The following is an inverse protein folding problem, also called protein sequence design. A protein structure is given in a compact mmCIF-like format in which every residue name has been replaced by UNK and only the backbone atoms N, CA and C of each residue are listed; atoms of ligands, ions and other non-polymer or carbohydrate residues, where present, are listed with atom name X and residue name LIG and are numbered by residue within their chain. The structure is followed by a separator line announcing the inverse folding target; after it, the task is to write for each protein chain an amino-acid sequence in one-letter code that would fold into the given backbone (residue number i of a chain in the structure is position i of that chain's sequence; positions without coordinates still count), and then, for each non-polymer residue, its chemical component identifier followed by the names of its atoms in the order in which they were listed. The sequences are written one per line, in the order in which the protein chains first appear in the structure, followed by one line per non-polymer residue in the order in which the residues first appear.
data_IF_380270425991
#
_entry.id   IF_380270425991
#
_cell.length_a   1.000
_cell.length_b   1.000
_cell.length_c   1.000
_cell.angle_alpha   90.00
_cell.angle_beta   90.00
_cell.angle_gamma   90.00
#
_symmetry.space_group_name_H-M   'P 1'
#
loop_
_entity.id
_entity.type
_entity.pdbx_description
1 polymer ?
#
# COMPACT_ATOMS: atom_id res chain seq x y z
N UNK A 1 5.41 -4.32 -19.47
CA UNK A 1 6.39 -3.90 -20.95
C UNK A 1 5.07 -4.67 -22.08
N UNK A 2 4.98 -5.77 -22.16
CA UNK A 2 4.15 -6.09 -23.37
C UNK A 2 2.79 -6.46 -23.08
N UNK A 3 2.30 -5.31 -22.65
CA UNK A 3 0.67 -5.25 -22.50
C UNK A 3 -0.26 -5.91 -22.24
N UNK A 4 0.72 -6.82 -20.85
CA UNK A 4 -0.15 -7.73 -20.10
C UNK A 4 -0.54 -6.74 -18.77
N UNK A 5 -1.43 -7.46 -18.03
CA UNK A 5 -1.32 -6.28 -16.64
C UNK A 5 -0.99 -7.89 -15.69
N UNK A 6 -0.12 -7.19 -14.21
CA UNK A 6 0.30 -8.08 -13.52
C UNK A 6 -0.14 -7.45 -12.19
N UNK A 7 -0.99 -7.78 -11.27
CA UNK A 7 -1.31 -6.69 -10.32
C UNK A 7 -0.59 -7.95 -9.10
N UNK A 8 -0.45 -7.36 -8.22
CA UNK A 8 -0.03 -7.48 -6.58
C UNK A 8 -1.04 -7.10 -5.29
N UNK A 9 -1.16 -7.28 -3.91
CA UNK A 9 -1.57 -7.34 -3.10
C UNK A 9 -0.76 -8.05 -1.65
N UNK A 10 -1.15 -7.22 -0.51
CA UNK A 10 -0.80 -7.33 0.90
C UNK A 10 -2.01 -7.29 1.45
N UNK A 11 -1.97 -7.88 2.47
CA UNK A 11 -3.09 -8.10 3.39
C UNK A 11 -2.66 -8.30 5.17
N UNK A 12 -2.64 -7.30 5.92
CA UNK A 12 -1.99 -7.98 7.38
C UNK A 12 -2.90 -7.64 8.46
N UNK A 13 -3.31 -8.62 9.62
CA UNK A 13 -3.62 -8.24 10.82
C UNK A 13 -3.16 -8.50 11.65
N UNK A 14 -3.03 -7.55 12.98
CA UNK A 14 -2.59 -7.14 14.30
C UNK A 14 -2.91 -8.77 14.73
N UNK A 15 -4.10 -9.44 14.86
CA UNK A 15 -4.35 -10.61 15.16
C UNK A 15 -3.56 -11.79 15.07
N UNK A 16 -2.63 -11.86 15.47
CA UNK A 16 -1.85 -12.88 15.22
C UNK A 16 -0.67 -12.77 14.28
N UNK A 17 -0.31 -11.19 14.42
CA UNK A 17 0.41 -11.19 13.07
C UNK A 17 0.38 -11.73 12.15
N UNK A 18 -0.61 -12.06 11.34
CA UNK A 18 -0.91 -12.55 10.22
C UNK A 18 -0.67 -11.52 9.09
N UNK A 19 -0.22 -12.09 7.97
CA UNK A 19 0.42 -11.32 6.67
C UNK A 19 0.13 -12.47 5.65
N UNK A 20 -0.39 -11.71 4.57
CA UNK A 20 -0.04 -12.82 2.69
C UNK A 20 -0.61 -11.80 2.09
N UNK A 21 0.86 -11.80 1.18
CA UNK A 21 1.13 -11.28 -0.22
C UNK A 21 0.58 -12.01 -1.58
N UNK A 22 -0.04 -11.65 -2.63
CA UNK A 22 -0.16 -12.00 -3.67
C UNK A 22 0.57 -11.11 -5.34
N UNK A 23 1.56 -11.15 -5.49
CA UNK A 23 2.08 -10.69 -6.97
C UNK A 23 1.93 -11.44 -8.16
N UNK A 24 2.45 -10.64 -9.20
CA UNK A 24 2.88 -11.06 -10.54
C UNK A 24 1.34 -11.85 -11.05
N UNK A 25 -0.01 -11.94 -10.64
CA UNK A 25 -1.17 -12.01 -10.94
C UNK A 25 -2.11 -12.02 -11.90
N UNK A 26 -2.36 -12.01 -13.12
CA UNK A 26 -3.00 -11.41 -14.39
C UNK A 26 -4.61 -12.53 -14.24
N UNK A 27 -4.39 -12.99 -13.49
CA UNK A 27 -6.34 -13.88 -13.98
C UNK A 27 -7.02 -13.88 -12.91
N UNK A 28 -6.77 -12.92 -11.53
CA UNK A 28 -7.28 -12.91 -10.09
C UNK A 28 -8.27 -11.48 -10.45
N UNK A 29 -9.19 -11.33 -10.51
CA UNK A 29 -10.26 -10.05 -10.14
C UNK A 29 -10.05 -9.27 -8.68
N UNK A 30 -9.79 -9.86 -8.04
CA UNK A 30 -9.45 -9.15 -6.54
C UNK A 30 -8.21 -9.67 -5.55
N UNK A 31 -7.24 -9.23 -6.01
CA UNK A 31 -5.82 -9.99 -5.36
C UNK A 31 -6.03 -9.66 -4.22
N UNK A 32 -6.52 -8.88 -3.79
CA UNK A 32 -6.37 -8.41 -1.82
C UNK A 32 -7.51 -9.58 -1.30
N UNK A 33 -8.60 -9.90 -1.87
CA UNK A 33 -9.42 -11.14 -1.38
C UNK A 33 -8.01 -12.50 -1.09
N UNK A 34 -7.25 -12.84 -2.41
CA UNK A 34 -6.27 -14.26 -2.44
C UNK A 34 -5.17 -13.54 -1.38
N UNK A 35 -4.71 -12.55 -0.82
CA UNK A 35 -4.28 -12.11 -0.27
C UNK A 35 -4.36 -12.46 1.06
N UNK A 36 -5.47 -11.59 1.44
CA UNK A 36 -6.22 -12.46 2.86
C UNK A 36 -6.52 -14.05 3.20
N UNK A 37 -6.79 -14.57 2.02
CA UNK A 37 -7.01 -16.17 2.19
C UNK A 37 -5.71 -16.40 2.65
N UNK A 38 -4.45 -16.12 1.69
CA UNK A 38 -3.14 -16.36 2.15
C UNK A 38 -2.66 -16.29 3.76
N UNK A 39 -3.13 -14.70 4.15
CA UNK A 39 -2.94 -14.54 5.37
C UNK A 39 -3.33 -15.60 6.83
N UNK A 40 -4.57 -16.65 6.43
CA UNK A 40 -5.35 -17.15 7.07
C UNK A 40 -5.50 -18.51 6.64
N UNK A 41 -4.40 -18.82 5.96
CA UNK A 41 -4.28 -20.54 5.30
C UNK A 41 -3.17 -21.36 6.25
N UNK A 42 -4.42 -21.74 6.42
CA UNK A 42 -3.58 -23.09 7.69
C UNK A 42 -3.79 -24.51 6.53
N UNK A 43 -2.41 -24.59 6.09
CA UNK A 43 -2.01 -25.88 5.75
C UNK A 43 -1.83 -26.89 6.50
N UNK A 44 -2.81 -28.02 6.50
CA UNK A 44 -2.77 -28.84 7.38
C UNK A 44 -2.19 -29.58 7.19
N UNK A 45 -0.55 -29.65 6.47
CA UNK A 45 0.21 -31.08 5.69
C UNK A 45 1.57 -30.89 6.98
N UNK A 46 1.49 -30.09 8.45
CA UNK A 46 2.16 -29.55 9.26
C UNK A 46 3.61 -28.93 8.72
N UNK A 47 3.44 -28.46 7.43
CA UNK A 47 4.79 -27.13 6.89
C UNK A 47 3.95 -25.80 7.44
N UNK A 48 5.21 -25.11 6.93
CA UNK A 48 4.96 -24.02 7.60
C UNK A 48 4.36 -23.17 6.19
N UNK A 49 3.02 -22.42 6.85
CA UNK A 49 2.51 -21.89 5.14
C UNK A 49 3.24 -21.00 4.63
N UNK A 50 2.61 -20.66 2.99
CA UNK A 50 3.51 -19.75 2.63
C UNK A 50 2.56 -18.42 3.33
N UNK A 51 3.80 -17.59 3.18
CA UNK A 51 3.30 -15.79 3.58
C UNK A 51 2.93 -15.31 2.08
N UNK A 52 3.69 -15.14 0.87
CA UNK A 52 3.85 -14.41 -0.24
C UNK A 52 3.92 -16.06 -1.32
N UNK A 53 2.69 -15.32 -2.17
CA UNK A 53 2.64 -16.97 -3.59
C UNK A 53 2.70 -15.33 -4.67
N UNK A 54 3.58 -15.71 -6.13
CA UNK A 54 3.93 -15.44 -7.30
C UNK A 54 3.51 -15.99 -8.49
N UNK A 55 3.21 -15.29 -9.41
CA UNK A 55 3.11 -15.54 -10.63
C UNK A 55 1.88 -16.60 -10.79
N UNK A 56 1.95 -18.03 -11.34
CA UNK A 56 0.95 -19.04 -12.28
C UNK A 56 0.93 -19.37 -10.81
N UNK A 57 1.57 -20.11 -9.84
CA UNK A 57 1.68 -20.45 -8.55
C UNK A 57 0.92 -20.28 -8.01
N UNK A 58 0.54 -18.76 -7.47
CA UNK A 58 -0.24 -18.47 -7.18
C UNK A 58 -1.59 -18.06 -7.33
N UNK A 59 -1.57 -18.16 -8.68
CA UNK A 59 -3.12 -18.35 -9.26
C UNK A 59 -3.81 -19.82 -9.21
N UNK A 60 -2.74 -21.00 -9.36
CA UNK A 60 -3.50 -22.43 -9.08
C UNK A 60 -3.55 -22.35 -7.79
N UNK A 61 -2.61 -21.45 -6.59
CA UNK A 61 -3.10 -22.06 -5.40
C UNK A 61 -4.58 -21.62 -4.86
N UNK A 62 -4.68 -19.99 -5.61
CA UNK A 62 -5.54 -19.56 -5.63
C UNK A 62 -7.28 -20.56 -6.22
N UNK A 63 -6.95 -20.42 -7.19
CA UNK A 63 -8.07 -21.58 -7.97
C UNK A 63 -8.50 -23.03 -7.17
N UNK A 64 -7.55 -23.79 -6.22
CA UNK A 64 -7.83 -24.75 -5.32
C UNK A 64 -8.54 -24.12 -4.42
N UNK A 65 -8.60 -23.00 -3.81
CA UNK A 65 -8.86 -22.15 -2.99
C UNK A 65 -10.85 -21.59 -3.37
N UNK A 66 -10.92 -21.76 -4.64
CA UNK A 66 -12.19 -21.55 -4.73
C UNK A 66 -12.18 -20.24 -5.42
N UNK A 67 -10.91 -19.36 -5.63
CA UNK A 67 -11.21 -17.93 -6.40
C UNK A 67 -10.83 -18.45 -8.17
N UNK A 68 -12.07 -17.63 -8.85
CA UNK A 68 -12.48 -17.49 -9.79
C UNK A 68 -11.59 -16.85 -10.36
N UNK A 69 -10.54 -17.52 -11.71
CA UNK A 69 -9.82 -17.19 -12.55
C UNK A 69 -10.29 -16.10 -13.93
N UNK A 70 -10.09 -15.22 -14.14
CA UNK A 70 -10.96 -14.51 -15.21
C UNK A 70 -9.57 -14.05 -16.51
N UNK A 71 -10.52 -14.40 -17.47
CA UNK A 71 -9.34 -13.65 -18.45
C UNK A 71 -8.47 -12.42 -18.36
N UNK A 72 -7.36 -12.71 -18.23
CA UNK A 72 -6.67 -11.12 -18.03
C UNK A 72 -6.85 -10.21 -19.04
N UNK A 73 -7.36 -10.43 -20.20
CA UNK A 73 -7.82 -9.24 -20.92
C UNK A 73 -9.24 -8.47 -20.25
N UNK A 74 -9.53 -8.64 -19.00
CA UNK A 74 -11.08 -8.23 -18.34
C UNK A 74 -10.45 -7.41 -17.34
N UNK A 75 -9.43 -7.18 -17.22
CA UNK A 75 -8.41 -6.06 -16.59
C UNK A 75 -8.34 -4.78 -16.85
N UNK A 76 -7.56 -4.96 -18.24
CA UNK A 76 -7.31 -3.76 -18.84
C UNK A 76 -8.57 -3.11 -19.86
N UNK A 77 -8.73 -2.07 -19.07
CA UNK A 77 -10.34 -1.21 -20.14
C UNK A 77 -9.65 -0.37 -20.82
N UNK A 78 -10.22 0.53 -21.89
CA UNK A 78 -9.92 1.31 -22.94
C UNK A 78 -8.75 2.07 -22.62
N UNK A 79 -9.09 2.61 -20.90
CA UNK A 79 -8.55 4.47 -20.63
C UNK A 79 -6.63 3.41 -20.41
N UNK A 80 -6.96 2.20 -19.37
CA UNK A 80 -5.42 1.60 -19.19
C UNK A 80 -4.82 1.55 -20.71
N UNK A 81 -5.17 0.89 -22.10
CA UNK A 81 -4.54 1.03 -22.88
C UNK A 81 -3.97 1.89 -23.50
N UNK A 82 -4.68 3.03 -23.32
CA UNK A 82 -4.94 4.57 -23.75
C UNK A 82 -3.73 4.81 -23.32
N UNK A 83 -3.51 4.67 -21.94
CA UNK A 83 -2.20 5.07 -21.10
C UNK A 83 -1.29 4.67 -21.47
N UNK A 84 -1.24 3.17 -21.64
CA UNK A 84 -0.05 2.12 -22.45
C UNK A 84 0.75 2.51 -23.58
N UNK A 85 -0.16 2.70 -24.40
CA UNK A 85 0.43 3.04 -25.86
C UNK A 85 0.92 4.55 -25.47
N UNK A 86 0.26 5.60 -24.71
CA UNK A 86 0.91 7.02 -24.92
C UNK A 86 2.24 6.90 -24.17
N UNK A 87 2.37 5.33 -23.15
CA UNK A 87 3.63 5.50 -22.69
C UNK A 87 4.55 4.74 -23.62
N UNK A 88 3.93 3.71 -23.98
CA UNK A 88 5.28 3.52 -25.47
C UNK A 88 5.65 4.19 -26.28
N UNK A 89 4.70 5.01 -26.46
CA UNK A 89 4.61 6.02 -27.42
C UNK A 89 6.26 7.05 -26.86
N UNK A 90 6.14 7.37 -25.62
CA UNK A 90 7.21 8.62 -25.36
C UNK A 90 7.74 7.48 -25.21
N UNK A 91 8.44 6.14 -24.92
CA UNK A 91 9.77 5.64 -24.60
C UNK A 91 10.14 5.37 -25.91
N UNK A 92 9.45 5.61 -26.83
CA UNK A 92 10.00 5.50 -28.47
C UNK A 92 10.01 6.91 -29.22
N UNK A 93 9.89 8.07 -29.13
CA UNK A 93 9.54 8.91 -29.79
C UNK A 93 10.45 10.06 -29.40
N UNK A 94 10.20 10.46 -27.82
CA UNK A 94 11.07 11.40 -26.86
C UNK A 94 11.08 11.32 -25.59
N UNK A 95 12.13 11.27 -24.75
CA UNK A 95 12.28 11.29 -23.80
C UNK A 95 11.44 12.37 -22.36
N UNK A 96 10.38 12.67 -22.93
CA UNK A 96 9.12 13.33 -22.34
C UNK A 96 8.16 12.45 -21.45
N UNK A 97 8.82 11.77 -20.84
CA UNK A 97 7.72 11.28 -19.82
C UNK A 97 6.52 12.27 -18.60
N UNK A 98 5.72 12.57 -19.28
CA UNK A 98 4.49 12.94 -19.03
C UNK A 98 4.21 12.11 -17.62
N UNK A 99 3.93 12.72 -16.36
CA UNK A 99 3.62 12.28 -15.18
C UNK A 99 2.13 11.03 -15.67
N UNK A 100 2.35 9.93 -15.89
CA UNK A 100 1.20 8.77 -16.09
C UNK A 100 0.68 8.23 -14.53
N UNK A 101 -0.08 9.05 -14.12
CA UNK A 101 -0.60 8.44 -12.83
C UNK A 101 -0.61 7.00 -12.57
N UNK A 102 -0.37 6.46 -11.66
CA UNK A 102 -0.92 5.20 -11.60
C UNK A 102 -0.98 5.01 -10.23
N UNK A 103 -2.50 4.29 -10.01
CA UNK A 103 -2.78 4.00 -8.65
C UNK A 103 -2.65 3.08 -7.90
N UNK A 104 -2.13 2.86 -6.70
CA UNK A 104 -2.36 1.79 -5.54
C UNK A 104 -3.63 2.15 -4.76
N UNK A 105 -4.12 1.10 -4.41
CA UNK A 105 -5.47 1.26 -3.89
C UNK A 105 -4.76 0.57 -2.25
N UNK A 106 -4.97 1.68 -1.16
CA UNK A 106 -5.17 1.06 0.18
C UNK A 106 -6.17 1.23 1.28
N UNK A 107 -6.30 0.33 2.30
CA UNK A 107 -7.19 0.70 3.27
C UNK A 107 -7.16 -0.13 4.77
N UNK A 108 -7.40 0.53 5.64
CA UNK A 108 -6.94 0.22 7.44
C UNK A 108 -8.31 0.13 7.84
N UNK A 109 -8.50 -0.81 8.59
CA UNK A 109 -9.20 -1.03 9.85
C UNK A 109 -8.70 -0.76 11.39
N UNK A 110 -9.94 -0.55 11.87
CA UNK A 110 -9.46 -1.31 13.56
C UNK A 110 -11.10 -1.41 13.93
N UNK A 111 -10.99 -2.97 14.49
CA UNK A 111 -12.83 -2.96 14.96
C UNK A 111 -12.26 -4.07 16.42
N UNK A 112 -12.77 -3.60 17.23
CA UNK A 112 -12.16 -3.66 18.91
C UNK A 112 -10.33 -3.23 18.68
N UNK A 113 -10.12 -4.65 19.33
CA UNK A 113 -8.73 -4.54 19.07
C UNK A 113 -7.84 -5.21 17.99
N UNK A 114 -8.47 -5.46 17.16
CA UNK A 114 -7.76 -5.46 16.15
C UNK A 114 -7.77 -4.43 14.68
N UNK A 115 -6.59 -4.40 14.12
CA UNK A 115 -6.21 -3.14 13.37
C UNK A 115 -6.08 -4.44 12.03
N UNK A 116 -6.08 -4.27 10.83
CA UNK A 116 -6.24 -4.69 9.50
C UNK A 116 -5.89 -3.35 8.77
N UNK A 117 -5.03 -3.71 7.54
CA UNK A 117 -4.61 -3.29 6.33
C UNK A 117 -4.10 -4.12 5.08
N UNK A 118 -4.69 -3.53 4.29
CA UNK A 118 -4.76 -3.59 2.92
C UNK A 118 -4.38 -2.79 1.91
N UNK A 119 -3.06 -3.18 1.14
CA UNK A 119 -2.96 -2.82 -0.09
C UNK A 119 -2.65 -3.54 -1.28
N UNK A 120 -3.62 -2.76 -2.73
CA UNK A 120 -3.35 -3.59 -4.08
C UNK A 120 -2.80 -2.50 -5.04
N UNK A 121 -2.27 -3.25 -5.98
CA UNK A 121 -1.46 -2.14 -7.36
C UNK A 121 -1.74 -2.79 -8.26
N UNK A 122 -1.83 -2.37 -9.53
CA UNK A 122 -1.27 -2.93 -10.84
C UNK A 122 0.16 -3.08 -10.87
N UNK A 123 1.20 -1.82 -10.02
CA UNK A 123 2.56 -1.60 -10.25
C UNK A 123 2.40 -0.69 -11.32
N UNK A 124 3.72 -0.71 -11.57
CA UNK A 124 4.30 0.60 -12.92
C UNK A 124 3.90 0.15 -14.07
N UNK A 125 3.59 1.17 -14.65
CA UNK A 125 3.27 1.65 -16.48
C UNK A 125 4.45 0.82 -17.02
N UNK A 126 4.61 0.37 -17.96
CA UNK A 126 5.76 -0.58 -18.54
C UNK A 126 6.80 -1.43 -17.96
N UNK A 127 6.27 -1.93 -16.08
CA UNK A 127 7.32 -2.87 -15.99
C UNK A 127 7.74 -3.73 -16.16
N UNK A 128 8.74 -4.64 -16.07
CA UNK A 128 9.52 -5.42 -16.73
C UNK A 128 8.41 -6.56 -15.98
N UNK A 129 8.08 -7.44 -16.68
CA UNK A 129 7.08 -8.78 -16.63
C UNK A 129 7.59 -9.06 -15.36
N UNK A 130 7.21 -9.70 -14.11
CA UNK A 130 7.73 -10.59 -13.15
C UNK A 130 8.35 -9.18 -12.04
N UNK A 131 7.89 -7.66 -12.32
CA UNK A 131 8.42 -6.78 -11.40
C UNK A 131 7.18 -7.09 -9.94
N UNK A 132 7.80 -7.04 -8.91
CA UNK A 132 6.97 -7.22 -7.68
C UNK A 132 7.08 -5.40 -6.66
N UNK A 133 6.26 -4.86 -6.33
CA UNK A 133 6.52 -3.69 -5.75
C UNK A 133 6.06 -4.07 -4.20
N UNK A 134 5.99 -2.71 -3.55
CA UNK A 134 6.09 -2.60 -2.25
C UNK A 134 4.49 -3.64 -1.51
N UNK A 135 3.56 -3.50 -2.13
CA UNK A 135 2.23 -4.04 -1.54
C UNK A 135 2.26 -5.66 -1.14
N UNK A 136 3.10 -6.64 -1.45
CA UNK A 136 3.90 -7.66 -1.09
C UNK A 136 4.82 -7.76 -0.02
N UNK A 137 6.11 -7.05 -0.32
CA UNK A 137 6.66 -6.76 1.02
C UNK A 137 6.15 -6.44 2.12
N UNK A 138 6.56 -7.54 3.22
CA UNK A 138 6.13 -7.42 4.51
C UNK A 138 7.04 -5.81 5.05
N UNK A 139 6.21 -5.29 5.65
CA UNK A 139 5.98 -4.05 6.60
C UNK A 139 6.78 -2.97 5.73
N UNK A 140 6.52 -2.72 4.54
CA UNK A 140 6.62 -2.13 3.31
C UNK A 140 5.52 -1.21 2.94
N UNK A 141 4.00 -2.15 2.45
CA UNK A 141 3.14 -1.22 2.13
C UNK A 141 1.99 -0.93 2.77
N UNK A 142 1.64 -1.79 3.59
CA UNK A 142 0.94 -2.04 4.69
C UNK A 142 1.68 -2.13 6.05
N UNK A 143 0.77 -2.49 7.32
CA UNK A 143 1.76 -2.93 8.42
C UNK A 143 -0.19 -3.00 9.28
N UNK A 144 0.05 -3.21 10.07
CA UNK A 144 -0.95 -4.03 11.31
C UNK A 144 -0.75 -4.78 12.45
N UNK A 145 -0.56 -3.55 13.37
CA UNK A 145 0.18 -4.06 14.66
C UNK A 145 -1.06 -3.81 15.88
N UNK A 146 -0.67 -4.49 17.26
CA UNK A 146 -1.58 -3.91 18.24
C UNK A 146 -0.33 -3.95 19.41
N UNK A 147 0.18 -3.14 20.22
CA UNK A 147 1.03 -3.17 21.57
C UNK A 147 0.01 -2.48 22.37
N UNK A 148 -0.08 -3.12 23.64
CA UNK A 148 -0.84 -2.46 24.73
C UNK A 148 -2.12 -2.65 24.27
N UNK A 149 -2.68 -1.55 24.07
CA UNK A 149 -4.28 -1.09 24.22
C UNK A 149 -4.05 -0.11 23.08
N UNK A 150 -2.86 -0.19 22.25
CA UNK A 150 -2.86 1.12 21.03
C UNK A 150 -2.77 -0.34 20.12
N UNK A 151 -3.54 -0.16 19.19
CA UNK A 151 -3.91 -0.49 17.31
C UNK A 151 -3.26 0.46 16.48
N UNK A 152 -2.27 0.17 15.64
CA UNK A 152 -2.29 0.89 14.46
C UNK A 152 -2.37 0.35 12.86
N UNK A 153 -3.13 0.86 12.06
CA UNK A 153 -2.77 0.50 10.68
C UNK A 153 -2.68 1.16 9.77
N UNK A 154 -1.81 1.08 9.27
CA UNK A 154 -0.86 1.85 8.10
C UNK A 154 -1.07 0.85 6.23
N UNK A 155 -1.27 2.24 5.58
CA UNK A 155 -1.35 1.92 4.30
C UNK A 155 -0.93 3.10 3.70
N UNK A 156 0.03 2.44 2.29
CA UNK A 156 0.66 3.39 1.60
C UNK A 156 0.74 3.10 -0.13
N UNK A 157 0.75 4.18 -0.70
CA UNK A 157 0.69 4.25 -2.15
C UNK A 157 1.59 5.23 -2.97
N UNK A 158 2.82 5.15 -3.89
CA UNK A 158 3.69 5.83 -4.32
C UNK A 158 4.61 5.08 -5.44
N UNK A 159 5.86 5.48 -4.68
CA UNK A 159 7.13 4.59 -5.74
C UNK A 159 7.19 3.69 -4.97
N UNK A 160 7.29 2.40 -5.69
CA UNK A 160 7.31 1.15 -4.82
C UNK A 160 8.43 0.74 -4.69
N UNK A 161 9.54 1.35 -5.05
CA UNK A 161 11.12 1.13 -4.63
C UNK A 161 11.63 1.77 -3.51
N UNK A 162 11.30 3.43 -3.24
CA UNK A 162 11.68 3.80 -2.30
C UNK A 162 10.59 3.50 -1.23
N UNK A 163 9.53 2.77 -0.98
CA UNK A 163 8.91 2.15 0.32
C UNK A 163 9.38 1.26 0.44
N UNK A 164 10.19 0.34 -0.23
CA UNK A 164 10.32 -1.01 0.22
C UNK A 164 11.57 -0.68 0.55
N UNK A 165 12.61 0.34 0.25
CA UNK A 165 14.06 0.66 0.52
C UNK A 165 13.80 1.21 1.89
N UNK A 166 12.75 2.19 2.32
CA UNK A 166 12.66 2.77 3.84
C UNK A 166 11.70 2.10 4.70
N UNK A 167 11.55 0.43 4.80
CA UNK A 167 10.82 0.08 5.26
C UNK A 167 9.59 -0.12 5.98
N UNK A 168 9.08 1.17 4.88
CA UNK A 168 8.30 2.70 5.28
C UNK A 168 7.25 2.03 6.39
N UNK A 169 5.97 1.24 6.34
CA UNK A 169 4.83 1.01 6.92
C UNK A 169 5.34 0.76 8.28
N UNK A 170 6.41 -0.24 8.65
CA UNK A 170 6.56 -0.75 9.73
C UNK A 170 7.57 0.29 10.49
N UNK A 171 8.44 1.11 10.01
CA UNK A 171 8.90 1.96 10.68
C UNK A 171 8.32 3.53 10.91
N UNK A 172 7.72 3.38 10.05
CA UNK A 172 6.67 4.22 10.84
C UNK A 172 5.87 3.97 11.97
N UNK A 173 5.17 2.78 11.71
CA UNK A 173 4.53 2.17 12.85
C UNK A 173 5.38 2.16 14.16
N UNK A 174 6.46 1.37 14.26
CA UNK A 174 7.63 1.81 15.17
C UNK A 174 7.60 2.70 15.79
N UNK A 175 8.09 4.37 14.90
CA UNK A 175 8.03 5.62 15.63
C UNK A 175 7.13 5.76 15.96
N UNK A 176 5.46 5.44 15.81
CA UNK A 176 4.28 6.05 16.49
C UNK A 176 4.05 5.06 17.45
N UNK A 177 4.52 4.07 17.59
CA UNK A 177 4.69 2.86 19.24
C UNK A 177 5.71 3.58 20.17
N UNK A 178 6.86 4.16 19.66
CA UNK A 178 7.79 4.61 20.70
C UNK A 178 7.57 6.31 20.89
N UNK A 179 6.93 6.92 20.51
CA UNK A 179 6.62 8.41 20.52
C UNK A 179 6.79 8.65 21.93
N UNK A 180 6.80 10.01 22.40
CA UNK A 180 6.41 10.06 23.65
C UNK A 180 5.35 10.51 23.71
N UNK A 181 4.34 10.64 25.04
CA UNK A 181 2.95 10.71 25.10
C UNK A 181 2.22 11.86 24.85
N UNK A 182 3.19 13.02 24.42
CA UNK A 182 3.35 14.30 24.53
C UNK A 182 3.11 14.98 22.98
N UNK A 183 4.14 14.29 22.11
CA UNK A 183 4.13 13.98 20.58
C UNK A 183 3.18 13.80 20.01
N UNK A 184 2.49 14.66 19.12
CA UNK A 184 1.48 14.25 18.23
C UNK A 184 1.39 13.50 17.08
N UNK A 185 0.36 12.65 16.46
CA UNK A 185 0.94 11.69 15.54
C UNK A 185 1.28 12.19 14.75
N UNK A 186 0.69 12.71 13.89
CA UNK A 186 0.91 13.98 12.76
C UNK A 186 2.46 14.55 13.01
N UNK A 187 3.27 14.75 14.34
CA UNK A 187 4.49 15.48 14.05
C UNK A 187 5.70 14.28 14.08
N UNK A 188 5.41 13.34 14.82
CA UNK A 188 5.99 11.96 14.24
C UNK A 188 5.85 11.33 12.80
N UNK A 189 4.66 11.64 12.32
CA UNK A 189 4.46 11.44 10.99
C UNK A 189 5.26 12.37 10.06
N UNK A 190 5.42 13.62 10.46
CA UNK A 190 5.76 14.51 9.56
C UNK A 190 6.92 14.54 9.20
N UNK A 191 8.04 14.11 10.76
CA UNK A 191 9.49 13.86 11.04
C UNK A 191 9.89 12.95 10.68
N UNK A 192 9.11 11.61 10.42
CA UNK A 192 9.59 10.68 9.78
C UNK A 192 9.72 10.95 8.59
N UNK A 193 9.05 10.98 7.93
CA UNK A 193 9.04 11.39 6.40
C UNK A 193 9.95 12.38 5.88
N UNK A 194 10.32 13.50 6.78
CA UNK A 194 11.38 14.20 6.26
C UNK A 194 12.79 13.57 6.66
N UNK A 195 12.85 13.45 7.59
CA UNK A 195 14.56 13.19 8.59
C UNK A 195 14.35 11.55 7.93
N UNK A 196 13.55 10.35 8.06
CA UNK A 196 14.02 8.88 7.64
C UNK A 196 13.60 8.42 6.53
N UNK A 197 12.48 9.04 5.66
CA UNK A 197 12.17 8.53 4.49
C UNK A 197 13.09 9.48 3.37
N UNK A 198 12.44 10.99 3.37
CA UNK A 198 12.84 11.58 1.94
C UNK A 198 14.89 11.86 2.09
N UNK A 199 15.18 11.83 3.24
CA UNK A 199 17.03 11.97 3.47
C UNK A 199 17.56 10.33 3.86
N UNK A 200 17.04 9.73 4.07
CA UNK A 200 17.84 8.50 3.93
C UNK A 200 18.77 8.23 3.07
N UNK A 201 19.85 7.67 3.23
CA UNK A 201 20.83 7.03 2.18
C UNK A 201 20.49 6.15 0.95
N UNK A 202 19.95 5.48 1.88
CA UNK A 202 19.10 4.30 0.60
C UNK A 202 18.05 4.87 -0.47
N UNK A 203 18.25 6.05 -0.58
CA UNK A 203 17.36 6.93 -1.32
C UNK A 203 18.32 7.34 -2.70
N UNK A 204 19.43 7.33 -2.19
CA UNK A 204 20.18 8.27 -3.53
C UNK A 204 20.52 7.25 -4.44
N UNK A 205 19.92 6.39 -4.82
CA UNK A 205 20.00 5.90 -6.54
C UNK A 205 18.49 5.79 -6.82
N UNK A 206 17.66 7.20 -5.70
CA UNK A 206 16.05 7.15 -6.56
C UNK A 206 16.16 8.89 -6.86
N UNK A 207 15.43 9.20 -8.53
CA UNK A 207 15.72 10.79 -8.82
C UNK A 207 14.62 11.39 -7.52
N UNK A 208 15.34 12.57 -6.84
CA UNK A 208 13.89 12.98 -6.07
C UNK A 208 12.73 13.41 -6.43
N UNK A 209 12.01 13.45 -8.00
CA UNK A 209 10.81 13.59 -8.89
C UNK A 209 9.99 12.28 -8.32
N UNK A 210 10.61 10.88 -8.15
CA UNK A 210 10.03 9.87 -8.17
C UNK A 210 10.29 9.26 -6.16
N UNK A 211 10.97 10.45 -5.40
CA UNK A 211 10.70 10.11 -3.64
C UNK A 211 9.31 10.60 -3.37
N UNK A 212 8.38 9.85 -3.93
CA UNK A 212 6.79 9.95 -3.19
C UNK A 212 6.39 9.02 -2.63
N UNK A 213 5.23 9.35 -1.95
CA UNK A 213 4.47 8.29 -0.89
C UNK A 213 3.56 9.07 -0.36
N UNK A 214 2.30 8.35 -0.45
CA UNK A 214 1.02 9.00 0.58
C UNK A 214 0.40 7.79 0.39
N UNK A 215 -0.53 8.00 1.80
CA UNK A 215 -0.71 7.19 3.31
C UNK A 215 -2.06 7.22 3.89
N UNK A 216 -2.48 6.20 4.51
CA UNK A 216 -3.70 6.70 5.79
C UNK A 216 -2.76 5.55 6.83
N UNK A 217 -2.42 6.81 8.51
CA UNK A 217 -2.78 5.67 9.35
C UNK A 217 -3.84 5.62 10.00
N UNK A 218 -4.41 4.97 10.57
CA UNK A 218 -5.72 4.65 11.55
C UNK A 218 -5.00 4.33 13.31
N UNK A 219 -4.90 5.13 13.68
CA UNK A 219 -4.37 4.85 15.72
C UNK A 219 -5.72 4.82 16.30
N UNK A 220 -5.79 4.02 17.08
CA UNK A 220 -6.82 3.75 18.30
C UNK A 220 -5.73 3.51 19.10
N UNK A 221 -6.12 4.63 20.37
CA UNK A 221 -5.62 4.99 21.66
C UNK A 221 -5.77 3.96 22.76
N UNK A 222 -5.97 3.78 24.21
CA UNK A 222 -6.17 3.03 25.34
C UNK A 222 -7.71 3.51 25.39
N UNK A 223 -7.74 4.96 25.43
CA UNK A 223 -8.83 5.52 25.58
C UNK A 223 -10.36 5.46 24.65
N UNK A 224 -10.10 4.46 24.02
CA UNK A 224 -10.58 4.47 22.51
C UNK A 224 -10.86 5.50 21.90
N UNK A 225 -10.37 6.57 21.77
CA UNK A 225 -9.63 7.80 21.00
C UNK A 225 -9.46 6.75 19.41
N UNK A 226 -10.01 7.35 18.57
CA UNK A 226 -9.63 6.71 17.11
C UNK A 226 -8.84 8.05 16.58
N UNK A 227 -7.64 8.12 15.69
CA UNK A 227 -7.29 8.99 15.15
C UNK A 227 -6.94 8.65 13.62
N UNK A 228 -7.22 9.07 12.43
CA UNK A 228 -7.42 8.79 10.65
C UNK A 228 -6.36 10.28 10.65
N UNK A 229 -5.02 9.30 10.23
CA UNK A 229 -3.83 10.59 9.66
C UNK A 229 -3.87 10.54 8.33
N UNK A 230 -3.87 11.56 7.80
CA UNK A 230 -3.74 11.30 5.84
C UNK A 230 -2.07 11.99 5.63
N UNK A 231 -1.31 11.47 4.91
CA UNK A 231 -0.06 12.19 4.90
C UNK A 231 0.26 12.02 3.21
N UNK A 232 0.93 12.83 2.74
CA UNK A 232 1.61 12.59 1.38
C UNK A 232 2.24 13.82 1.00
N UNK A 233 3.24 13.25 -0.02
CA UNK A 233 4.10 14.88 -0.72
C UNK A 233 3.71 14.16 -2.52
N UNK A 234 2.63 13.42 -2.39
CA UNK A 234 2.00 13.68 -4.15
C UNK A 234 1.29 14.77 -4.01
N UNK A 235 1.09 15.45 -5.58
CA UNK A 235 0.28 16.58 -5.77
C UNK A 235 -1.58 16.68 -5.19
N UNK A 236 -1.84 15.30 -5.29
CA UNK A 236 -2.72 14.56 -4.61
C UNK A 236 -3.18 13.62 -4.04
N UNK A 237 -4.20 13.34 -2.98
CA UNK A 237 -4.05 12.20 -2.34
C UNK A 237 -5.76 12.00 -2.12
N UNK A 238 -6.91 11.30 -3.08
CA UNK A 238 -7.78 10.81 -2.80
C UNK A 238 -8.17 10.07 -1.40
N UNK A 239 -9.21 10.32 -0.72
CA UNK A 239 -9.02 9.07 0.54
C UNK A 239 -10.87 9.64 1.06
N UNK A 240 -11.25 8.58 1.70
CA UNK A 240 -12.50 8.31 2.24
C UNK A 240 -12.07 7.50 3.77
N UNK A 241 -13.39 7.54 4.51
CA UNK A 241 -13.29 7.11 5.97
C UNK A 241 -14.63 6.98 6.69
N UNK A 242 -14.94 5.82 7.14
CA UNK A 242 -15.97 6.09 8.20
C UNK A 242 -16.53 6.33 9.45
N UNK A 243 -17.21 6.84 10.21
CA UNK A 243 -17.33 6.82 11.02
C UNK A 243 -19.16 6.12 11.41
N UNK A 244 -19.09 5.67 12.50
CA UNK A 244 -20.44 5.08 12.46
C UNK A 244 -21.18 4.99 11.24
N UNK A 245 -22.27 5.53 10.66
CA UNK A 245 -22.96 5.53 10.36
C UNK A 245 -22.36 6.67 8.60
N UNK A 246 -21.88 7.77 8.97
CA UNK A 246 -21.11 8.77 8.12
C UNK A 246 -19.79 8.20 7.31
N UNK A 247 -19.95 8.82 6.25
CA UNK A 247 -19.08 8.35 4.93
C UNK A 247 -18.52 9.72 4.64
N UNK A 248 -17.18 10.62 4.94
CA UNK A 248 -16.61 11.25 4.54
C UNK A 248 -15.65 10.99 3.18
N UNK A 249 -15.53 11.74 2.38
CA UNK A 249 -14.74 11.62 1.27
C UNK A 249 -14.32 13.03 0.82
N UNK A 250 -12.93 13.11 0.85
CA UNK A 250 -11.87 13.90 0.69
C UNK A 250 -10.88 14.09 -0.42
N UNK A 251 -10.43 14.82 -1.21
CA UNK A 251 -9.28 15.32 -1.62
C UNK A 251 -8.08 15.92 -1.56
N UNK A 252 -7.67 15.39 -0.61
CA UNK A 252 -6.34 15.88 -0.08
C UNK A 252 -5.48 16.82 -1.28
N UNK A 253 -4.83 17.79 -1.32
CA UNK A 253 -4.15 18.91 -2.18
C UNK A 253 -2.67 19.05 -1.75
N UNK A 254 -1.47 18.73 -2.02
CA UNK A 254 -0.63 20.01 -1.13
C UNK A 254 -0.24 20.89 -1.84
N UNK A 255 0.28 21.62 -0.66
CA UNK A 255 0.16 23.15 -0.76
C UNK A 255 1.47 23.76 -1.72
N UNK A 256 2.02 24.24 -2.47
CA UNK A 256 2.97 24.37 -3.26
C UNK A 256 4.37 24.89 -2.77
N UNK A 257 4.28 25.06 -1.06
CA UNK A 257 5.30 25.28 -0.48
C UNK A 257 5.47 24.07 0.69
N UNK A 258 5.03 23.04 0.53
CA UNK A 258 5.06 22.17 1.12
C UNK A 258 5.69 20.79 0.81
N UNK A 259 6.56 20.60 1.39
CA UNK A 259 7.01 18.94 1.23
C UNK A 259 6.25 18.08 1.37
N UNK A 260 5.53 17.88 2.07
CA UNK A 260 4.42 16.98 2.69
C UNK A 260 3.18 17.39 3.44
N UNK A 261 2.38 16.93 3.49
CA UNK A 261 1.02 17.43 3.91
C UNK A 261 0.59 16.42 4.63
N UNK A 262 0.22 17.03 6.05
CA UNK A 262 -0.40 15.67 7.13
C UNK A 262 -1.20 16.28 7.72
N UNK A 263 -2.46 15.50 7.75
CA UNK A 263 -3.64 15.96 7.79
C UNK A 263 -4.34 14.97 8.95
N UNK A 264 -4.98 15.76 9.99
CA UNK A 264 -6.21 14.41 11.48
C UNK A 264 -6.82 14.80 11.32
N UNK A 265 -7.69 13.75 11.63
CA UNK A 265 -9.22 13.89 11.73
C UNK A 265 -9.40 12.43 12.85
N UNK A 266 -9.95 12.93 13.71
CA UNK A 266 -10.32 12.17 15.01
C UNK A 266 -11.88 11.80 14.47
N UNK A 267 -11.88 10.39 14.59
CA UNK A 267 -12.67 9.65 14.31
C UNK A 267 -13.43 8.69 14.85
#
# INVERSE_FOLDING_TARGET
MDGSVECEAGFMSSNGMRFGGIGVVSRLRNPSKAARAIAYADDCSGLVSPMVLVGPGAEKWAEKRGFALIDPNVLAGKRTNELWKKALNAVETVNCFEEINMDTVGAVSVTGDVAEACTSSGGLILKSPGRVGHCTVFGSGLWAEKQGGTCIGVTVSGCGEAIVRADFCRSLSKRLFTRNSQELPSEVIRTFFEREFLNLSLMSTITPSRLYVGGLVLLKENDERYELIVFHNTPVLPFAYRKGSTIRKSLSQLPAECKILVESYIC
#
